data_IF_859716642759
#
_entry.id   IF_859716642759
#
_cell.length_a   1.000
_cell.length_b   1.000
_cell.length_c   1.000
_cell.angle_alpha   90.00
_cell.angle_beta   90.00
_cell.angle_gamma   90.00
#
_symmetry.space_group_name_H-M   'P 1'
#
loop_
_entity.id
_entity.type
_entity.pdbx_description
1 polymer ?
#
# COMPACT_ATOMS: atom_id res chain seq x y z
N UNK A 1 -1.15 -30.15 10.67
CA UNK A 1 -2.05 -29.13 9.66
C UNK A 1 -0.93 -27.92 10.14
N UNK A 2 -0.23 -27.06 9.40
CA UNK A 2 0.13 -25.50 9.85
C UNK A 2 -1.07 -25.06 9.42
N UNK A 3 -1.35 -24.47 10.64
CA UNK A 3 -2.75 -23.06 10.58
C UNK A 3 -1.97 -22.14 9.85
N UNK A 4 -2.52 -22.01 8.35
CA UNK A 4 -3.02 -21.02 7.44
C UNK A 4 -2.93 -19.20 7.98
N UNK A 5 -3.85 -19.09 8.48
CA UNK A 5 -3.81 -17.93 9.46
C UNK A 5 -2.83 -17.47 10.29
N UNK A 6 -2.14 -18.35 11.01
CA UNK A 6 -0.53 -17.72 11.64
C UNK A 6 0.31 -17.51 10.71
N UNK A 7 0.45 -18.07 9.66
CA UNK A 7 1.61 -18.18 8.37
C UNK A 7 0.64 -16.53 8.03
N UNK A 8 -0.29 -16.52 7.61
CA UNK A 8 -0.43 -15.29 7.00
C UNK A 8 -0.30 -14.05 7.89
N UNK A 9 -0.75 -13.56 8.98
CA UNK A 9 -0.57 -13.57 9.86
C UNK A 9 1.27 -12.84 10.15
N UNK A 10 1.95 -13.77 10.18
CA UNK A 10 3.30 -14.00 10.74
C UNK A 10 4.28 -13.37 9.92
N UNK A 11 3.80 -13.88 8.24
CA UNK A 11 4.51 -13.20 6.78
C UNK A 11 4.69 -11.98 7.05
N UNK A 12 4.11 -10.73 6.93
CA UNK A 12 4.13 -9.72 7.09
C UNK A 12 5.45 -9.02 7.91
N UNK A 13 5.39 -9.38 9.04
CA UNK A 13 5.77 -8.91 10.15
C UNK A 13 7.21 -9.11 9.94
N UNK A 14 7.57 -10.83 9.29
CA UNK A 14 8.80 -10.93 9.48
C UNK A 14 9.48 -10.14 8.09
N UNK A 15 8.69 -10.64 6.76
CA UNK A 15 9.19 -9.56 5.54
C UNK A 15 9.45 -8.06 6.17
N UNK A 16 8.68 -7.41 7.02
CA UNK A 16 8.65 -6.25 7.16
C UNK A 16 10.22 -5.82 8.08
N UNK A 17 10.01 -6.74 9.37
CA UNK A 17 11.41 -6.55 9.83
C UNK A 17 12.69 -6.94 9.46
N UNK A 18 13.35 -7.79 8.35
CA UNK A 18 13.86 -7.87 7.45
C UNK A 18 13.82 -6.75 6.23
N UNK A 19 13.19 -6.26 5.41
CA UNK A 19 13.22 -5.03 5.04
C UNK A 19 13.68 -3.61 5.97
N UNK A 20 13.23 -3.93 7.36
CA UNK A 20 13.87 -2.71 7.85
C UNK A 20 15.68 -2.66 8.10
N UNK A 21 15.88 -4.16 8.33
CA UNK A 21 17.49 -4.34 8.50
C UNK A 21 18.54 -4.41 7.10
N UNK A 22 18.28 -4.88 5.92
CA UNK A 22 18.48 -5.34 4.97
C UNK A 22 18.57 -4.14 4.33
N UNK A 23 17.31 -2.96 4.45
CA UNK A 23 17.54 -1.62 3.14
C UNK A 23 18.41 -0.64 3.90
N UNK A 24 18.58 -0.30 5.66
CA UNK A 24 19.87 0.41 5.78
C UNK A 24 21.29 0.17 5.65
N UNK A 25 21.51 -1.79 5.49
CA UNK A 25 22.66 -2.18 4.93
C UNK A 25 22.78 -1.96 3.47
N UNK A 26 22.24 -1.99 2.62
CA UNK A 26 21.73 -1.67 1.46
C UNK A 26 22.26 0.02 0.86
N UNK A 27 21.75 0.63 1.99
CA UNK A 27 22.01 1.93 2.34
C UNK A 27 23.77 2.40 1.95
N UNK A 28 24.11 1.72 3.34
CA UNK A 28 25.24 1.87 3.82
C UNK A 28 26.94 0.99 2.39
N UNK A 29 26.41 -0.10 2.05
CA UNK A 29 26.50 -0.31 0.77
C UNK A 29 27.37 0.07 -0.34
N UNK A 30 26.06 1.21 -0.61
CA UNK A 30 26.19 1.84 -1.98
C UNK A 30 27.22 3.19 -1.58
N UNK A 31 27.02 3.68 -0.14
CA UNK A 31 28.18 4.78 0.23
C UNK A 31 29.36 4.29 0.78
N UNK A 32 29.64 2.98 0.89
CA UNK A 32 31.11 2.25 0.58
C UNK A 32 31.80 1.81 -0.25
N UNK A 33 30.95 1.91 -1.65
CA UNK A 33 31.10 0.95 -2.70
C UNK A 33 32.12 2.71 -3.98
N UNK A 34 32.96 2.40 -4.29
CA UNK A 34 33.59 3.55 -5.02
C UNK A 34 32.92 4.09 -6.32
N UNK A 35 32.79 5.60 -6.00
CA UNK A 35 31.53 6.30 -6.68
C UNK A 35 32.19 6.00 -8.54
N UNK A 36 32.99 5.49 -8.88
CA UNK A 36 34.12 5.39 -9.66
C UNK A 36 33.16 4.15 -10.92
N UNK A 37 32.62 3.36 -10.08
CA UNK A 37 31.96 2.25 -10.86
C UNK A 37 30.38 2.19 -10.87
N UNK A 38 29.54 3.40 -10.30
CA UNK A 38 28.45 3.55 -10.35
C UNK A 38 27.97 4.73 -10.70
N UNK A 39 28.27 5.90 -10.73
CA UNK A 39 28.56 7.21 -11.45
C UNK A 39 26.66 7.64 -10.98
N UNK A 40 26.42 8.36 -11.82
CA UNK A 40 24.86 8.74 -11.62
C UNK A 40 23.62 7.43 -10.98
N UNK A 41 24.36 6.34 -11.33
CA UNK A 41 23.22 5.07 -10.69
C UNK A 41 22.81 5.03 -9.20
N UNK A 42 24.15 5.84 -8.31
CA UNK A 42 23.75 5.53 -7.15
C UNK A 42 22.97 6.03 -6.36
N UNK A 43 22.32 7.31 -6.98
CA UNK A 43 21.44 8.04 -6.96
C UNK A 43 19.99 7.44 -7.06
N UNK A 44 19.87 6.91 -8.22
CA UNK A 44 18.70 6.04 -8.16
C UNK A 44 18.48 4.54 -7.05
N UNK A 45 19.89 3.79 -7.12
CA UNK A 45 20.03 2.89 -5.76
C UNK A 45 19.41 3.37 -4.77
N UNK A 46 19.80 5.00 -4.19
CA UNK A 46 19.45 5.39 -2.66
C UNK A 46 18.02 5.80 -2.80
N UNK A 47 17.80 5.94 -3.89
CA UNK A 47 15.73 6.54 -4.16
C UNK A 47 15.43 5.48 -3.72
N UNK A 48 15.72 4.15 -4.84
CA UNK A 48 14.70 2.85 -4.20
C UNK A 48 15.42 2.32 -2.73
N UNK A 49 16.38 2.30 -2.14
CA UNK A 49 16.81 1.93 -0.84
C UNK A 49 15.62 3.03 0.23
N UNK A 50 15.99 4.08 0.26
CA UNK A 50 15.05 5.12 0.99
C UNK A 50 13.79 4.75 0.88
N UNK A 51 13.25 4.64 -0.53
CA UNK A 51 11.59 4.43 -0.64
C UNK A 51 11.42 2.78 0.18
N UNK A 52 12.26 1.97 -0.04
CA UNK A 52 11.81 0.75 0.59
C UNK A 52 11.88 0.83 2.54
N UNK A 53 12.74 1.42 2.89
CA UNK A 53 12.95 2.14 4.38
C UNK A 53 11.87 2.71 4.79
N UNK A 54 10.75 3.68 4.17
CA UNK A 54 9.82 4.47 4.23
C UNK A 54 8.64 3.49 4.14
N UNK A 55 8.55 2.39 3.40
CA UNK A 55 7.48 1.23 3.26
C UNK A 55 8.01 0.29 4.27
N UNK A 56 9.29 -0.13 4.65
CA UNK A 56 9.24 -0.74 6.24
C UNK A 56 8.69 -0.34 7.45
N UNK A 57 9.26 1.11 7.47
CA UNK A 57 8.08 1.64 8.52
C UNK A 57 7.24 1.46 8.57
N UNK A 58 6.40 1.81 7.37
CA UNK A 58 5.41 2.36 7.14
C UNK A 58 4.15 0.45 7.61
N UNK A 59 5.09 -0.48 7.25
CA UNK A 59 4.78 -1.52 7.55
C UNK A 59 4.51 -1.65 8.97
N UNK A 60 5.03 -1.67 9.62
CA UNK A 60 4.97 -1.85 10.81
C UNK A 60 4.19 -0.70 11.83
N UNK A 61 3.96 0.27 11.05
CA UNK A 61 3.37 1.60 11.70
C UNK A 61 1.94 0.91 11.89
N UNK A 62 1.31 0.49 10.56
CA UNK A 62 -0.11 0.30 9.91
C UNK A 62 -0.13 -1.18 9.45
N UNK A 63 -0.55 -1.94 10.52
CA UNK A 63 -0.52 -3.59 10.01
C UNK A 63 -1.66 -3.32 9.89
N UNK A 64 -1.79 -4.27 8.75
CA UNK A 64 -3.63 -4.71 8.01
C UNK A 64 -3.47 -6.07 8.00
N UNK A 65 -4.84 -6.43 8.52
CA UNK A 65 -5.31 -7.10 8.25
C UNK A 65 -6.17 -7.62 7.13
N UNK A 66 -6.21 -8.48 6.32
CA UNK A 66 -7.50 -8.91 5.14
C UNK A 66 -8.24 -9.83 5.50
N UNK A 67 -9.65 -10.08 5.88
CA UNK A 67 -9.88 -10.80 6.30
C UNK A 67 -11.40 -11.36 4.54
N UNK A 68 -11.44 -12.17 3.84
CA UNK A 68 -12.17 -11.95 2.46
C UNK A 68 -13.31 -12.79 2.78
N UNK A 69 -14.59 -12.73 2.92
CA UNK A 69 -15.42 -13.46 2.71
C UNK A 69 -16.20 -13.56 1.95
N UNK A 70 -16.84 -14.92 1.20
CA UNK A 70 -17.02 -15.32 0.07
C UNK A 70 -16.21 -14.01 -1.70
N UNK A 71 -17.28 -12.90 -1.33
CA UNK A 71 -17.36 -12.19 -2.21
C UNK A 71 -16.90 -10.72 -2.00
N UNK A 72 -16.68 -10.68 -0.69
CA UNK A 72 -16.23 -9.56 -0.24
C UNK A 72 -14.87 -9.58 0.82
N UNK A 73 -14.35 -8.42 0.60
CA UNK A 73 -12.88 -8.25 1.40
C UNK A 73 -13.19 -7.49 2.48
N UNK A 74 -12.36 -7.74 3.60
CA UNK A 74 -13.07 -6.43 4.85
C UNK A 74 -10.83 -6.14 5.21
N UNK A 75 -10.92 -5.08 4.75
CA UNK A 75 -9.39 -4.36 5.76
C UNK A 75 -9.40 -3.73 6.40
N UNK A 76 -8.93 -4.18 7.82
CA UNK A 76 -8.93 -3.41 9.07
C UNK A 76 -7.58 -3.47 9.98
N UNK A 77 -7.29 -2.76 10.01
CA UNK A 77 -6.07 -2.75 11.17
C UNK A 77 -6.39 -3.15 12.19
N UNK A 78 -5.72 -4.59 12.87
CA UNK A 78 -5.73 -5.37 13.62
C UNK A 78 -5.17 -4.75 15.14
N UNK A 79 -4.04 -3.83 14.70
CA UNK A 79 -3.51 -3.46 16.37
C UNK A 79 -2.76 -1.84 15.27
N UNK A 80 -2.79 -0.94 16.67
CA UNK A 80 -2.16 0.21 16.72
C UNK A 80 -2.34 1.18 17.62
N UNK A 81 -1.35 1.89 17.92
CA UNK A 81 -1.86 3.28 18.58
C UNK A 81 -2.92 3.67 18.70
N UNK A 82 -3.67 4.32 16.83
CA UNK A 82 -4.68 4.86 16.59
C UNK A 82 -6.49 3.73 16.59
N UNK A 83 -6.49 2.67 17.23
CA UNK A 83 -7.76 1.58 17.75
C UNK A 83 -8.98 3.05 17.81
N UNK A 84 -8.99 3.98 18.26
CA UNK A 84 -10.24 4.95 18.80
C UNK A 84 -9.87 6.08 17.88
N UNK A 85 -9.51 6.20 16.96
CA UNK A 85 -9.67 7.63 16.29
C UNK A 85 -10.69 7.33 14.69
N UNK A 86 -11.76 7.51 14.73
CA UNK A 86 -12.50 7.15 13.31
C UNK A 86 -12.15 7.48 12.04
N UNK A 87 -11.41 8.92 12.44
CA UNK A 87 -11.35 9.49 11.24
C UNK A 87 -9.35 9.31 10.44
N UNK A 88 -9.15 9.13 11.28
CA UNK A 88 -7.54 8.49 11.09
C UNK A 88 -7.06 6.92 10.47
N UNK A 89 -8.36 6.02 10.68
CA UNK A 89 -8.49 4.85 10.62
C UNK A 89 -8.29 4.61 8.83
N UNK A 90 -9.23 5.30 7.99
CA UNK A 90 -9.62 4.87 6.44
C UNK A 90 -8.20 5.63 6.31
N UNK A 91 -7.83 6.90 6.17
CA UNK A 91 -6.37 8.06 5.48
C UNK A 91 -5.17 6.70 5.83
N UNK A 92 -4.88 6.02 6.93
CA UNK A 92 -3.81 5.21 7.50
C UNK A 92 -3.92 4.33 6.42
N UNK A 93 -5.36 3.51 6.27
CA UNK A 93 -5.49 2.23 5.78
C UNK A 93 -4.87 2.81 4.06
N UNK A 94 -5.74 3.84 3.59
CA UNK A 94 -5.62 4.44 2.11
C UNK A 94 -4.00 4.79 1.93
N UNK A 95 -3.36 5.53 2.80
CA UNK A 95 -1.78 5.28 2.58
C UNK A 95 -1.14 4.23 2.30
N UNK A 96 -1.38 3.42 3.38
CA UNK A 96 -0.83 1.92 3.10
C UNK A 96 -0.91 1.33 1.37
N UNK A 97 -2.55 1.45 1.36
CA UNK A 97 -2.35 0.61 -0.03
C UNK A 97 -1.82 1.81 -1.35
N UNK A 98 -1.86 2.97 -1.23
CA UNK A 98 -1.28 3.99 -2.10
C UNK A 98 0.33 3.83 -1.76
N UNK A 99 1.09 3.30 -0.62
CA UNK A 99 2.19 3.29 -0.59
C UNK A 99 2.62 1.88 -1.43
N UNK A 100 1.96 0.61 -1.33
CA UNK A 100 2.03 -0.49 -2.51
C UNK A 100 1.56 -0.31 -3.25
N UNK A 101 0.74 0.89 -4.02
CA UNK A 101 1.08 0.57 -5.17
C UNK A 101 1.98 1.79 -6.26
N UNK A 102 2.69 2.87 -4.97
CA UNK A 102 3.79 3.72 -5.68
C UNK A 102 4.92 2.84 -5.66
N UNK A 103 4.93 1.83 -4.57
CA UNK A 103 6.12 0.55 -4.80
C UNK A 103 6.65 -0.17 -6.12
N UNK A 104 5.42 0.08 -6.92
CA UNK A 104 5.58 -0.48 -8.54
C UNK A 104 5.64 0.46 -9.33
N UNK A 105 5.75 1.86 -8.88
CA UNK A 105 6.19 2.87 -10.09
C UNK A 105 7.30 3.00 -9.29
N UNK A 106 7.68 2.58 -8.37
CA UNK A 106 9.66 3.20 -8.09
C UNK A 106 10.44 1.69 -8.70
N UNK A 107 9.78 0.77 -8.37
CA UNK A 107 10.59 -0.36 -9.16
C UNK A 107 10.33 -0.32 -10.80
N UNK A 108 9.30 0.11 -11.47
CA UNK A 108 9.36 0.54 -13.12
C UNK A 108 10.24 1.37 -13.10
N UNK A 109 10.15 2.47 -12.40
CA UNK A 109 11.28 3.24 -13.31
C UNK A 109 12.92 3.16 -12.42
N UNK A 110 13.07 2.08 -11.93
CA UNK A 110 14.29 1.49 -11.78
C UNK A 110 15.04 0.55 -12.84
N UNK A 111 13.53 -0.21 -13.45
CA UNK A 111 13.80 -1.08 -14.64
C UNK A 111 14.04 -0.31 -15.65
N UNK A 112 13.21 0.59 -15.62
CA UNK A 112 13.32 1.57 -17.04
C UNK A 112 14.96 2.07 -16.91
N UNK A 113 15.68 2.54 -15.43
CA UNK A 113 17.02 3.31 -15.41
C UNK A 113 17.78 2.07 -15.83
N UNK A 114 18.09 0.81 -15.54
CA UNK A 114 18.73 -0.44 -15.83
C UNK A 114 19.04 -0.48 -17.49
N UNK A 115 17.53 -0.55 -17.74
CA UNK A 115 17.66 -0.47 -19.67
C UNK A 115 17.91 0.46 -19.96
N UNK A 116 18.00 1.93 -19.89
CA UNK A 116 18.31 2.46 -20.62
C UNK A 116 19.82 3.17 -20.11
N UNK A 117 20.38 2.41 -18.93
CA UNK A 117 21.77 2.41 -18.75
C UNK A 117 22.82 1.29 -19.80
N UNK A 118 22.25 0.28 -20.05
CA UNK A 118 22.44 -0.51 -20.84
C UNK A 118 22.46 -0.39 -22.33
N UNK A 119 21.57 0.27 -22.97
CA UNK A 119 21.59 1.23 -24.13
C UNK A 119 22.68 2.24 -24.21
N UNK A 120 23.15 2.98 -23.12
CA UNK A 120 23.93 4.18 -23.30
C UNK A 120 23.44 5.42 -24.09
N UNK A 121 22.33 5.60 -23.44
CA UNK A 121 21.41 7.02 -23.88
C UNK A 121 21.69 7.53 -23.39
N UNK A 122 21.71 9.23 -23.86
CA UNK A 122 22.53 10.56 -23.50
C UNK A 122 21.46 11.04 -22.61
N UNK A 123 20.20 10.40 -22.50
CA UNK A 123 19.19 10.95 -21.28
C UNK A 123 19.79 10.65 -20.02
N UNK A 124 20.52 9.45 -19.83
CA UNK A 124 21.15 8.82 -18.58
C UNK A 124 22.29 9.61 -18.18
N UNK A 125 22.85 10.45 -19.29
CA UNK A 125 24.36 11.13 -19.02
C UNK A 125 24.31 12.11 -18.60
N UNK A 126 23.46 13.22 -19.55
CA UNK A 126 23.42 14.61 -19.69
C UNK A 126 21.99 14.99 -19.01
N UNK A 127 20.69 13.93 -18.90
CA UNK A 127 19.48 14.89 -18.46
C UNK A 127 19.20 14.02 -17.19
N UNK A 128 19.96 13.45 -16.45
CA UNK A 128 20.01 12.89 -15.02
C UNK A 128 18.74 13.11 -13.93
N UNK A 129 18.74 14.66 -13.61
CA UNK A 129 17.78 15.25 -13.16
C UNK A 129 16.79 15.16 -13.68
N UNK A 130 16.64 15.30 -14.72
CA UNK A 130 15.22 15.14 -15.59
C UNK A 130 14.32 13.89 -15.13
N UNK A 131 15.49 12.54 -15.63
CA UNK A 131 15.30 11.52 -15.13
C UNK A 131 14.60 10.92 -13.84
N UNK A 132 14.82 11.91 -12.85
CA UNK A 132 15.17 11.64 -11.56
C UNK A 132 13.60 12.25 -11.06
N UNK A 133 13.80 13.47 -11.46
CA UNK A 133 12.44 14.10 -11.54
C UNK A 133 10.79 13.52 -12.29
N UNK A 134 11.32 12.69 -13.16
CA UNK A 134 10.02 12.04 -13.80
C UNK A 134 9.87 10.53 -12.88
N UNK A 135 10.98 10.34 -12.46
CA UNK A 135 10.62 8.94 -11.38
C UNK A 135 9.88 9.24 -10.02
N UNK A 136 9.76 10.68 -9.63
CA UNK A 136 9.22 11.22 -8.82
C UNK A 136 8.01 11.81 -9.37
N UNK A 137 7.97 11.89 -10.12
CA UNK A 137 6.46 12.74 -10.84
C UNK A 137 5.78 10.88 -10.62
N UNK A 138 5.96 9.79 -11.58
CA UNK A 138 5.45 9.07 -11.43
C UNK A 138 4.93 8.12 -10.02
N UNK A 139 5.82 8.24 -8.91
CA UNK A 139 5.54 8.06 -7.81
C UNK A 139 4.86 8.96 -7.07
N UNK A 140 4.14 9.93 -7.42
CA UNK A 140 3.44 10.79 -7.20
C UNK A 140 2.04 10.51 -8.14
N UNK A 141 2.26 10.29 -9.31
CA UNK A 141 0.96 9.89 -10.31
C UNK A 141 0.30 8.55 -9.40
N UNK A 142 1.00 7.24 -8.94
CA UNK A 142 0.23 6.05 -8.60
C UNK A 142 -0.20 6.75 -7.55
N UNK A 143 0.65 7.56 -5.94
CA UNK A 143 0.18 8.05 -5.16
C UNK A 143 -1.64 8.62 -5.40
N UNK A 144 -1.52 9.94 -6.07
CA UNK A 144 -2.70 10.37 -6.61
C UNK A 144 -3.66 9.80 -7.31
N UNK A 145 -3.08 8.61 -8.26
CA UNK A 145 -4.55 7.90 -8.56
C UNK A 145 -5.01 7.03 -7.59
N UNK A 146 -4.17 6.62 -7.08
CA UNK A 146 -4.80 5.51 -5.39
C UNK A 146 -5.56 6.52 -4.70
N UNK A 147 -5.12 7.65 -3.89
CA UNK A 147 -6.23 8.62 -3.61
C UNK A 147 -7.13 8.94 -4.42
N UNK A 148 -7.15 9.38 -5.18
CA UNK A 148 -8.68 9.84 -6.09
C UNK A 148 -9.78 8.26 -6.58
N UNK A 149 -8.98 7.22 -6.14
CA UNK A 149 -9.42 5.87 -6.30
C UNK A 149 -10.41 5.64 -4.80
N UNK A 150 -9.43 6.00 -3.91
CA UNK A 150 -9.79 5.85 -2.11
C UNK A 150 -10.81 6.98 -1.41
N UNK A 151 -11.29 8.04 -2.18
CA UNK A 151 -12.09 8.95 -1.93
C UNK A 151 -13.42 8.71 -1.88
N UNK A 152 -13.84 7.86 -3.22
CA UNK A 152 -15.37 7.66 -3.60
C UNK A 152 -15.33 6.71 -2.47
N UNK A 153 -14.89 5.64 -2.03
CA UNK A 153 -14.40 4.24 -1.23
C UNK A 153 -14.96 5.08 0.32
N UNK A 154 -14.05 5.71 0.97
CA UNK A 154 -14.63 6.41 2.28
C UNK A 154 -15.93 6.73 2.41
N UNK A 155 -16.34 7.57 1.42
CA UNK A 155 -17.74 7.93 1.22
C UNK A 155 -18.53 7.49 1.25
N UNK A 156 -19.19 6.06 0.70
CA UNK A 156 -19.36 5.05 0.99
C UNK A 156 -19.32 4.25 2.01
N UNK A 157 -17.94 4.13 2.81
CA UNK A 157 -17.37 3.35 4.15
C UNK A 157 -18.46 4.39 5.25
N UNK A 158 -19.02 5.53 5.10
CA UNK A 158 -19.28 6.34 5.92
C UNK A 158 -20.83 6.15 6.34
N UNK A 159 -21.49 6.18 4.63
CA UNK A 159 -22.78 5.42 4.14
C UNK A 159 -23.33 4.74 5.06
N UNK A 160 -22.17 3.30 4.56
CA UNK A 160 -22.54 1.58 5.68
C UNK A 160 -22.59 1.80 6.89
N UNK A 161 -21.87 2.43 7.27
CA UNK A 161 -21.51 2.32 9.05
C UNK A 161 -22.56 3.15 9.37
N UNK A 162 -23.07 4.46 9.18
CA UNK A 162 -24.64 4.87 9.47
C UNK A 162 -25.52 4.08 9.53
N UNK A 163 -25.66 3.68 8.31
CA UNK A 163 -27.11 2.73 7.84
C UNK A 163 -27.08 1.12 8.89
N UNK A 164 -25.89 0.90 8.98
CA UNK A 164 -25.74 -0.64 10.08
C UNK A 164 -25.93 -0.43 11.68
N UNK A 165 -25.52 1.13 12.16
CA UNK A 165 -25.93 1.85 13.19
C UNK A 165 -27.35 1.91 13.54
N UNK A 166 -27.81 2.63 12.79
CA UNK A 166 -29.22 2.64 12.44
C UNK A 166 -30.60 1.66 12.92
N UNK A 167 -29.61 0.88 11.41
CA UNK A 167 -30.20 -0.39 11.53
C UNK A 167 -30.52 -1.25 12.31
N UNK A 168 -29.00 -1.47 12.74
CA UNK A 168 -28.90 -2.17 14.64
C UNK A 168 -30.01 -1.93 15.47
N UNK A 169 -29.95 -0.48 15.80
CA UNK A 169 -31.10 0.12 16.62
C UNK A 169 -32.01 0.46 16.50
N UNK A 170 -32.80 0.17 14.97
CA UNK A 170 -34.03 0.46 15.25
C UNK A 170 -34.68 -1.37 14.80
N UNK A 171 -33.97 -2.13 15.39
CA UNK A 171 -34.54 -3.89 15.49
C UNK A 171 -34.28 -4.57 16.42
N UNK A 172 -34.75 -4.17 17.70
CA UNK A 172 -34.97 -5.18 18.62
C UNK A 172 -35.91 -5.99 18.56
N UNK A 173 -36.55 -6.21 17.18
CA UNK A 173 -37.99 -6.74 17.08
C UNK A 173 -38.00 -7.23 15.20
N UNK A 174 -36.47 -8.25 15.27
CA UNK A 174 -37.08 -8.96 13.99
C UNK A 174 -35.93 -10.05 13.65
N UNK A 175 -35.40 -11.24 14.62
CA UNK A 175 -33.90 -11.69 14.69
C UNK A 175 -33.78 -12.61 13.82
N UNK A 176 -34.71 -13.13 13.42
CA UNK A 176 -34.51 -14.60 12.63
C UNK A 176 -35.08 -14.71 11.46
N UNK A 177 -34.93 -13.96 10.73
CA UNK A 177 -35.44 -14.11 9.25
C UNK A 177 -34.60 -13.34 8.10
N UNK A 178 -34.21 -12.08 8.66
CA UNK A 178 -33.74 -11.43 7.37
C UNK A 178 -32.57 -10.89 6.97
N UNK A 179 -31.59 -11.59 7.61
CA UNK A 179 -30.12 -11.10 7.85
C UNK A 179 -29.52 -11.39 6.22
N UNK A 180 -29.87 -12.66 5.71
CA UNK A 180 -29.26 -13.40 4.39
C UNK A 180 -29.69 -13.34 2.87
N UNK A 181 -30.89 -12.43 2.83
CA UNK A 181 -31.82 -12.55 1.56
C UNK A 181 -31.30 -11.36 1.24
N UNK A 182 -31.78 -9.84 1.95
CA UNK A 182 -31.58 -8.49 1.62
C UNK A 182 -30.09 -7.68 1.29
N UNK A 183 -29.12 -8.50 1.75
CA UNK A 183 -27.85 -8.33 1.39
C UNK A 183 -27.45 -8.15 -0.39
N UNK A 184 -27.72 -9.92 -0.48
CA UNK A 184 -27.54 -10.63 -1.16
C UNK A 184 -28.02 -10.30 -2.98
N UNK A 185 -29.84 -9.09 -2.83
CA UNK A 185 -30.64 -8.84 -3.87
C UNK A 185 -30.09 -7.14 -4.27
N UNK A 186 -29.31 -6.62 -3.12
CA UNK A 186 -28.97 -5.43 -3.52
C UNK A 186 -27.32 -5.70 -4.65
N UNK A 187 -26.87 -6.65 -4.39
CA UNK A 187 -25.29 -6.80 -5.04
C UNK A 187 -25.61 -7.01 -6.48
N UNK A 188 -27.14 -8.07 -7.01
CA UNK A 188 -27.37 -8.42 -8.17
C UNK A 188 -27.85 -7.57 -9.32
N UNK A 189 -28.41 -6.20 -8.24
CA UNK A 189 -29.09 -5.30 -8.97
C UNK A 189 -28.10 -4.03 -9.60
N UNK A 190 -27.13 -4.61 -9.86
CA UNK A 190 -26.28 -3.13 -10.04
C UNK A 190 -25.13 -3.67 -11.07
N UNK A 191 -25.50 -4.74 -11.63
CA UNK A 191 -24.93 -5.63 -13.06
C UNK A 191 -25.74 -5.65 -13.73
N UNK A 192 -26.98 -4.74 -14.18
CA UNK A 192 -27.63 -4.65 -15.44
C UNK A 192 -27.57 -3.02 -15.80
#
# INVERSE_FOLDING_TARGET
MVDLALVYKHIPKVFGTLAFIVNPIFVYLIFTEKSTRFGNYRYVLLYFAMFNLVYSIANVVIPIDIHSYRYCFYLFISDGLFVESTDWHLFLLSLRCALVASSYGVLLSHFIYRYLAIHDSTFTKEKFHIYMLMSFGIFLAYTSLWHAVSHPVSNMNDAISTFSHVTFWEAPIKRSEYTSEKILVNFMGLTQ
#
